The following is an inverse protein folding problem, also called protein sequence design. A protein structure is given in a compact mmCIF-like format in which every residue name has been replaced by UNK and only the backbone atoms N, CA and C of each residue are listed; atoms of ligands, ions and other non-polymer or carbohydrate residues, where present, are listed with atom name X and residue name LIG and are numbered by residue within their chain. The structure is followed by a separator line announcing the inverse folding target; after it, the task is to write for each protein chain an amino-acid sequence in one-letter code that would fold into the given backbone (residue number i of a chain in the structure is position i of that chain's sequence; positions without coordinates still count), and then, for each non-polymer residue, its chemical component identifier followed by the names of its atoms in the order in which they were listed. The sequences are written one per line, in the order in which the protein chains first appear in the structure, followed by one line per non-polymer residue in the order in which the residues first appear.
data_IF_373171845980
#
_entry.id   IF_373171845980
#
_cell.length_a   1.000
_cell.length_b   1.000
_cell.length_c   1.000
_cell.angle_alpha   90.00
_cell.angle_beta   90.00
_cell.angle_gamma   90.00
#
_symmetry.space_group_name_H-M   'P 1'
#
loop_
_entity.id
_entity.type
_entity.pdbx_description
1 polymer ?
#
# COMPACT_ATOMS: atom_id res chain seq x y z
N UNK A 1 -54.88 -9.47 -39.94
CA UNK A 1 -53.24 -8.26 -39.70
C UNK A 1 -52.70 -7.77 -40.57
N UNK A 2 -51.79 -6.79 -40.85
CA UNK A 2 -51.50 -6.45 -41.99
C UNK A 2 -50.06 -6.65 -41.45
N UNK A 3 -49.52 -7.61 -43.02
CA UNK A 3 -48.07 -7.90 -42.99
C UNK A 3 -46.86 -7.05 -42.70
N UNK A 4 -47.27 -5.53 -42.70
CA UNK A 4 -46.22 -4.80 -42.33
C UNK A 4 -46.16 -4.59 -40.85
N UNK A 5 -47.43 -4.23 -39.84
CA UNK A 5 -47.06 -4.85 -38.66
C UNK A 5 -46.51 -5.57 -38.28
N UNK A 6 -46.75 -6.95 -38.44
CA UNK A 6 -45.97 -7.96 -38.05
C UNK A 6 -44.44 -8.24 -38.07
N UNK A 7 -43.57 -8.14 -39.62
CA UNK A 7 -42.55 -7.43 -39.56
C UNK A 7 -41.88 -6.36 -38.46
N UNK A 8 -42.21 -5.54 -38.73
CA UNK A 8 -42.21 -4.11 -37.31
C UNK A 8 -41.91 -4.86 -35.71
N UNK A 9 -43.47 -5.70 -35.62
CA UNK A 9 -43.10 -5.93 -34.31
C UNK A 9 -41.65 -7.26 -34.60
N UNK A 10 -41.63 -8.19 -35.03
CA UNK A 10 -40.50 -8.89 -35.30
C UNK A 10 -38.95 -8.30 -35.19
N UNK A 11 -38.94 -7.18 -36.07
CA UNK A 11 -37.83 -6.41 -36.15
C UNK A 11 -37.62 -5.86 -34.71
N UNK A 12 -38.48 -5.44 -34.04
CA UNK A 12 -38.37 -4.75 -32.76
C UNK A 12 -38.14 -5.81 -31.76
N UNK A 13 -38.09 -7.06 -31.36
CA UNK A 13 -38.05 -7.96 -31.07
C UNK A 13 -36.44 -8.80 -30.79
N UNK A 14 -36.27 -8.44 -32.32
CA UNK A 14 -35.23 -8.81 -32.49
C UNK A 14 -33.85 -8.03 -32.43
N UNK A 15 -34.26 -6.26 -32.60
CA UNK A 15 -33.55 -5.64 -31.98
C UNK A 15 -32.95 -5.37 -30.69
N UNK A 16 -34.20 -5.69 -29.59
CA UNK A 16 -34.09 -5.84 -28.52
C UNK A 16 -33.12 -6.69 -27.73
N UNK A 17 -33.29 -8.32 -28.30
CA UNK A 17 -32.70 -9.32 -27.92
C UNK A 17 -30.80 -8.87 -28.45
N UNK A 18 -30.78 -8.57 -29.54
CA UNK A 18 -29.78 -8.10 -30.16
C UNK A 18 -29.03 -7.26 -28.86
N UNK A 19 -29.53 -5.91 -28.45
CA UNK A 19 -29.05 -5.01 -27.31
C UNK A 19 -28.40 -5.62 -26.30
N UNK A 20 -29.61 -6.59 -25.44
CA UNK A 20 -29.76 -7.90 -24.63
C UNK A 20 -28.28 -8.61 -24.73
N UNK A 21 -27.81 -9.01 -25.53
CA UNK A 21 -26.90 -9.97 -26.11
C UNK A 21 -26.03 -8.97 -25.70
N UNK A 22 -26.03 -8.16 -26.53
CA UNK A 22 -24.75 -6.96 -26.36
C UNK A 22 -24.06 -6.49 -24.91
N UNK A 23 -25.64 -6.22 -24.27
CA UNK A 23 -25.12 -5.62 -22.53
C UNK A 23 -24.63 -6.87 -22.22
N UNK A 24 -24.96 -8.16 -22.18
CA UNK A 24 -24.47 -9.30 -21.65
C UNK A 24 -23.46 -9.74 -21.94
N UNK A 25 -22.90 -9.61 -23.00
CA UNK A 25 -21.56 -9.43 -23.61
C UNK A 25 -20.12 -8.96 -23.51
N UNK A 26 -20.78 -7.71 -22.66
CA UNK A 26 -20.11 -6.79 -22.49
C UNK A 26 -19.11 -7.03 -21.60
N UNK A 27 -17.64 -7.14 -22.01
CA UNK A 27 -16.59 -8.01 -21.38
C UNK A 27 -16.78 -7.12 -20.02
N UNK A 28 -16.40 -7.54 -18.86
CA UNK A 28 -16.22 -7.38 -17.35
C UNK A 28 -14.79 -6.45 -18.17
N UNK A 29 -14.44 -5.44 -17.78
CA UNK A 29 -13.10 -4.92 -17.54
C UNK A 29 -12.75 -5.41 -16.53
N UNK A 30 -11.63 -5.99 -17.08
CA UNK A 30 -10.69 -6.59 -15.71
C UNK A 30 -10.06 -5.62 -15.23
N UNK A 31 -10.25 -5.09 -13.90
CA UNK A 31 -9.46 -3.93 -13.47
C UNK A 31 -7.89 -4.33 -13.97
N UNK A 32 -7.63 -3.43 -14.59
CA UNK A 32 -6.09 -3.21 -15.06
C UNK A 32 -4.88 -2.92 -13.89
N UNK A 33 -4.09 -3.47 -13.60
CA UNK A 33 -3.19 -3.25 -12.70
C UNK A 33 -2.12 -3.18 -13.34
N UNK A 34 -1.10 -2.12 -13.09
CA UNK A 34 0.77 -1.69 -13.57
C UNK A 34 1.16 -3.05 -12.88
N UNK A 35 2.35 -3.32 -13.52
CA UNK A 35 3.47 -4.27 -12.55
C UNK A 35 4.62 -2.89 -12.63
N UNK A 36 4.32 -1.84 -13.28
CA UNK A 36 5.41 -0.68 -13.13
C UNK A 36 5.38 -0.08 -11.70
N UNK A 37 5.47 0.25 -10.95
CA UNK A 37 6.20 0.89 -9.58
C UNK A 37 5.54 2.51 -10.39
N UNK A 38 5.87 3.08 -10.98
CA UNK A 38 5.63 4.51 -11.27
C UNK A 38 4.49 4.90 -11.72
N UNK A 39 3.77 4.16 -12.04
CA UNK A 39 2.68 4.10 -12.10
C UNK A 39 1.25 4.11 -11.24
N UNK A 40 2.23 3.33 -9.84
CA UNK A 40 1.12 3.32 -8.11
C UNK A 40 1.16 4.68 -7.97
N UNK A 41 2.17 6.05 -8.11
CA UNK A 41 2.13 7.18 -7.84
C UNK A 41 1.68 8.30 -8.58
N UNK A 42 0.63 8.42 -8.40
CA UNK A 42 -0.46 9.71 -9.28
C UNK A 42 -0.12 11.19 -8.45
N UNK A 43 0.00 12.00 -8.97
CA UNK A 43 -0.24 13.60 -8.70
C UNK A 43 -1.46 14.03 -8.57
N UNK A 44 -2.07 14.11 -6.94
CA UNK A 44 -3.07 14.87 -6.94
C UNK A 44 -3.29 16.73 -6.87
N UNK A 45 -2.06 17.11 -6.54
CA UNK A 45 -1.91 18.24 -7.18
C UNK A 45 -0.41 18.41 -7.40
N UNK A 46 0.57 19.95 -7.72
CA UNK A 46 1.58 20.71 -7.94
C UNK A 46 2.65 19.83 -7.01
N UNK A 47 2.33 19.78 -5.52
CA UNK A 47 3.04 19.43 -5.13
C UNK A 47 2.93 17.80 -4.09
N UNK A 48 1.68 17.48 -4.38
CA UNK A 48 1.06 16.13 -3.60
C UNK A 48 1.09 15.30 -4.83
N UNK A 49 1.75 14.19 -4.29
CA UNK A 49 1.59 12.81 -4.34
C UNK A 49 1.21 11.75 -3.91
N UNK A 50 0.14 10.57 -3.90
CA UNK A 50 -0.64 9.51 -3.67
C UNK A 50 -0.58 8.38 -4.39
N UNK A 51 -0.06 7.22 -3.42
CA UNK A 51 0.01 5.96 -4.21
C UNK A 51 -1.60 5.45 -4.09
N UNK A 52 -1.64 4.89 -5.16
CA UNK A 52 -2.72 4.03 -5.32
C UNK A 52 -2.70 2.36 -4.49
N UNK A 53 -2.94 2.74 -3.63
CA UNK A 53 -3.09 1.10 -2.75
C UNK A 53 -3.66 0.01 -3.59
N UNK A 54 -4.67 0.13 -4.18
CA UNK A 54 -5.33 -0.95 -5.18
C UNK A 54 -4.75 -0.74 -6.53
N UNK A 55 -3.73 0.23 -6.96
CA UNK A 55 -2.99 -0.48 -7.64
C UNK A 55 -1.30 -1.05 -7.56
N UNK A 56 -1.13 -0.90 -6.63
CA UNK A 56 -0.10 -1.35 -5.57
C UNK A 56 0.15 -2.56 -5.48
N UNK A 57 -1.67 -3.07 -4.66
CA UNK A 57 -1.76 -4.27 -3.72
C UNK A 57 -2.38 -5.06 -4.74
N UNK A 58 -2.64 -4.94 -6.65
CA UNK A 58 -3.50 -5.17 -7.41
C UNK A 58 -5.41 -5.86 -6.34
N UNK A 59 -5.33 -4.59 -6.26
CA UNK A 59 -7.05 -5.11 -5.47
C UNK A 59 -6.85 -5.52 -4.16
N UNK A 60 -5.85 -6.45 -3.67
CA UNK A 60 -5.63 -6.81 -2.61
C UNK A 60 -5.64 -6.09 -0.91
N UNK A 61 -5.69 -5.06 -1.14
CA UNK A 61 -5.70 -4.00 0.23
C UNK A 61 -6.35 -2.65 -0.19
N UNK A 62 -6.93 -2.41 0.65
CA UNK A 62 -7.80 -1.04 1.18
C UNK A 62 -7.54 -0.21 2.17
N UNK A 63 -6.78 0.68 1.91
CA UNK A 63 -6.57 2.20 3.08
C UNK A 63 -7.93 2.81 3.51
N UNK A 64 -8.48 2.75 4.78
CA UNK A 64 -9.71 3.69 5.02
C UNK A 64 -9.59 5.04 5.94
N UNK A 65 -8.10 5.48 5.72
CA UNK A 65 -7.12 6.41 6.43
C UNK A 65 -7.52 6.25 7.70
N UNK A 66 -7.86 5.08 8.23
CA UNK A 66 -7.36 4.69 10.31
C UNK A 66 -6.63 3.22 9.81
N UNK A 67 -7.24 2.62 9.28
CA UNK A 67 -6.23 0.81 9.03
C UNK A 67 -6.57 0.40 7.57
N UNK A 68 -4.92 -0.22 7.73
CA UNK A 68 -5.35 -1.02 6.15
C UNK A 68 -5.75 -2.25 6.10
N UNK A 69 -6.70 -2.74 5.31
CA UNK A 69 -7.04 -3.62 5.48
C UNK A 69 -6.27 -4.53 4.16
N UNK A 70 -6.09 -6.00 4.09
CA UNK A 70 -5.53 -6.44 3.51
C UNK A 70 -6.12 -7.80 3.11
N UNK A 71 -6.86 -8.54 1.57
CA UNK A 71 -7.45 -9.51 1.57
C UNK A 71 -6.88 -10.92 0.36
N UNK A 72 -6.66 -11.75 1.49
CA UNK A 72 -6.41 -12.99 1.12
C UNK A 72 -6.77 -14.16 1.26
N UNK A 73 -7.33 -15.34 0.35
CA UNK A 73 -8.32 -16.02 -0.09
C UNK A 73 -9.42 -15.80 0.97
N UNK A 74 -9.78 -15.28 0.81
CA UNK A 74 -11.31 -15.21 1.86
C UNK A 74 -11.28 -14.41 3.09
N UNK A 75 -9.90 -14.47 3.23
CA UNK A 75 -9.53 -13.94 4.78
C UNK A 75 -9.33 -12.29 4.69
N UNK A 76 -9.46 -11.71 5.82
CA UNK A 76 -9.33 -9.98 5.71
C UNK A 76 -8.37 -9.85 6.90
N UNK A 77 -7.48 -9.30 7.14
CA UNK A 77 -6.33 -8.65 8.00
C UNK A 77 -6.55 -7.50 8.31
N UNK A 78 -6.76 -6.70 9.27
CA UNK A 78 -6.43 -5.24 9.55
C UNK A 78 -4.87 -4.96 10.34
N UNK A 79 -4.03 -4.02 9.54
CA UNK A 79 -3.24 -3.57 9.87
C UNK A 79 -3.08 -2.24 10.52
N UNK A 80 -2.40 -2.12 12.10
CA UNK A 80 -2.72 -0.60 11.90
C UNK A 80 -1.18 0.04 11.85
N UNK A 81 -0.90 1.40 11.33
CA UNK A 81 0.03 2.05 11.26
C UNK A 81 0.44 2.74 12.28
N UNK A 82 1.53 2.21 12.76
CA UNK A 82 1.85 2.79 14.20
C UNK A 82 3.35 3.24 13.87
N UNK A 83 4.20 4.26 14.72
CA UNK A 83 5.52 4.46 14.85
C UNK A 83 6.05 4.84 16.32
N UNK A 84 7.34 5.10 15.70
CA UNK A 84 8.55 5.65 17.20
C UNK A 84 8.80 7.19 16.66
N UNK A 85 8.99 8.38 16.66
CA UNK A 85 10.19 9.53 16.59
C UNK A 85 10.47 9.62 18.13
N UNK A 86 12.20 9.25 17.98
CA UNK A 86 12.67 9.78 19.23
C UNK A 86 12.19 9.24 20.13
N UNK A 87 11.95 7.34 20.51
CA UNK A 87 11.36 6.63 21.09
C UNK A 87 9.60 7.07 21.56
N UNK A 88 9.14 8.32 21.06
CA UNK A 88 7.68 8.33 21.25
C UNK A 88 6.82 8.10 20.40
N UNK A 89 6.03 6.71 20.93
CA UNK A 89 4.75 6.37 20.06
C UNK A 89 3.98 7.71 19.40
N UNK A 90 3.31 6.94 18.13
CA UNK A 90 2.20 7.84 17.04
C UNK A 90 1.61 6.61 16.69
N UNK A 91 0.71 6.57 15.83
CA UNK A 91 -0.24 6.05 15.20
C UNK A 91 0.08 6.87 13.72
N UNK A 92 -0.52 7.13 13.08
CA UNK A 92 -0.44 7.85 11.62
C UNK A 92 0.48 9.14 11.63
N UNK A 93 0.75 10.06 12.79
CA UNK A 93 1.46 11.26 12.87
C UNK A 93 1.69 11.69 13.82
N UNK A 94 3.04 11.96 13.89
CA UNK A 94 3.68 12.90 15.26
C UNK A 94 3.65 14.23 15.34
N UNK A 95 3.11 15.37 16.09
CA UNK A 95 2.77 16.30 16.10
C UNK A 95 4.11 17.13 15.97
N UNK A 96 4.17 18.35 15.18
CA UNK A 96 5.57 19.17 14.91
C UNK A 96 4.71 20.78 14.66
N UNK A 97 6.41 21.68 14.76
CA UNK A 97 6.14 22.92 14.78
C UNK A 97 5.47 23.45 13.63
N UNK A 98 5.31 22.52 12.13
CA UNK A 98 4.37 22.98 11.30
C UNK A 98 3.55 21.18 11.55
N UNK A 99 2.17 20.98 11.28
CA UNK A 99 0.92 20.90 12.31
C UNK A 99 1.11 18.77 12.42
N UNK A 100 2.09 18.53 11.71
CA UNK A 100 3.11 16.96 12.26
C UNK A 100 4.54 17.39 11.42
N UNK A 101 5.18 16.60 12.08
CA UNK A 101 6.72 15.96 11.96
C UNK A 101 7.03 14.78 11.06
N UNK A 102 6.30 13.89 11.48
CA UNK A 102 6.14 12.42 10.58
C UNK A 102 4.78 11.98 10.28
N UNK A 103 4.51 11.04 9.27
CA UNK A 103 3.25 10.97 8.80
C UNK A 103 3.33 9.68 8.18
N UNK A 104 2.19 8.60 8.36
CA UNK A 104 2.07 7.38 7.74
C UNK A 104 0.71 7.51 7.06
N UNK A 105 0.88 7.45 5.70
CA UNK A 105 -0.05 7.63 4.90
C UNK A 105 -0.01 7.40 3.21
N UNK A 106 -1.11 6.83 2.65
CA UNK A 106 -0.44 7.30 0.88
C UNK A 106 -0.27 8.58 0.16
N UNK A 107 -0.47 9.71 1.05
CA UNK A 107 -0.99 11.26 0.24
C UNK A 107 0.75 11.59 0.66
N UNK A 108 1.60 11.64 -0.27
CA UNK A 108 2.72 12.60 0.18
C UNK A 108 3.59 14.07 -0.36
N UNK A 109 3.71 14.67 0.47
CA UNK A 109 4.36 15.81 0.05
C UNK A 109 5.78 16.13 -0.09
N UNK A 110 6.91 15.31 -0.79
CA UNK A 110 8.30 15.62 -0.68
C UNK A 110 8.86 16.75 -0.98
N UNK A 111 9.74 17.25 0.16
CA UNK A 111 10.23 18.88 0.57
C UNK A 111 9.63 19.68 1.06
N UNK A 112 8.27 19.26 1.40
CA UNK A 112 7.53 20.58 2.41
C UNK A 112 8.03 19.96 4.07
N UNK A 113 9.17 19.35 3.97
CA UNK A 113 9.69 19.43 6.36
C UNK A 113 8.76 18.02 6.60
N UNK A 114 7.94 17.88 6.47
CA UNK A 114 7.56 16.63 7.05
C UNK A 114 7.93 15.32 6.15
N UNK A 115 8.46 14.68 7.35
CA UNK A 115 8.86 13.16 7.26
C UNK A 115 7.78 11.84 7.02
N UNK A 116 7.94 11.53 5.75
CA UNK A 116 6.47 10.32 5.41
C UNK A 116 7.20 9.15 4.83
N UNK A 117 6.08 8.25 4.96
CA UNK A 117 6.51 6.63 4.67
C UNK A 117 5.25 5.96 4.90
N UNK A 118 4.96 5.04 4.12
CA UNK A 118 3.76 4.51 3.74
C UNK A 118 4.85 2.73 3.05
N UNK A 119 3.25 1.68 3.56
CA UNK A 119 3.90 0.30 3.52
C UNK A 119 2.35 -0.50 2.69
N UNK A 120 2.49 -0.86 1.74
CA UNK A 120 1.06 -1.54 1.29
C UNK A 120 1.83 -3.24 0.72
N UNK A 121 1.17 -4.08 1.13
CA UNK A 121 1.47 -5.41 0.83
C UNK A 121 0.44 -5.86 -0.01
N UNK A 122 0.90 -6.68 -0.47
CA UNK A 122 0.48 -8.27 -2.14
C UNK A 122 0.92 -9.57 -2.00
N UNK A 123 0.03 -10.51 -2.00
CA UNK A 123 -0.09 -11.31 -1.96
C UNK A 123 0.17 -12.13 -3.23
N UNK A 124 1.13 -13.07 -3.94
CA UNK A 124 0.97 -13.60 -5.11
C UNK A 124 2.20 -14.71 -5.08
N UNK A 125 1.74 -16.34 -5.83
CA UNK A 125 2.57 -17.30 -5.68
C UNK A 125 3.13 -17.55 -4.13
N UNK A 126 1.73 -17.98 -3.09
CA UNK A 126 2.20 -17.63 -2.20
C UNK A 126 4.03 -17.00 -1.08
N UNK A 127 3.77 -15.63 -1.50
CA UNK A 127 4.77 -14.80 -1.23
C UNK A 127 3.86 -13.51 -0.63
N UNK A 128 4.06 -13.06 0.62
CA UNK A 128 4.19 -11.53 0.64
C UNK A 128 5.41 -10.85 0.13
N UNK A 129 4.56 -9.60 -0.56
CA UNK A 129 5.73 -9.24 -1.22
C UNK A 129 5.02 -7.46 -0.55
N UNK A 130 6.05 -6.33 -0.02
CA UNK A 130 5.90 -5.60 0.73
C UNK A 130 6.77 -4.60 -0.13
N UNK A 131 5.39 -3.47 -0.37
CA UNK A 131 6.00 -2.39 -1.02
C UNK A 131 6.41 -1.07 0.40
N UNK A 132 7.43 -0.80 0.37
CA UNK A 132 7.90 0.37 1.29
C UNK A 132 8.09 1.83 0.36
N UNK A 133 7.29 3.01 0.87
CA UNK A 133 7.51 4.58 0.01
C UNK A 133 8.19 5.16 1.21
N UNK A 134 8.99 5.66 0.81
CA UNK A 134 9.47 6.90 1.75
C UNK A 134 9.60 8.38 0.61
N UNK A 135 9.63 9.02 1.68
CA UNK A 135 9.42 10.58 0.84
C UNK A 135 10.96 10.97 0.63
N UNK A 136 11.28 12.32 0.10
CA UNK A 136 12.57 13.25 0.53
C UNK A 136 13.00 13.81 1.53
N UNK A 137 12.32 13.97 2.77
CA UNK A 137 12.44 14.35 3.82
C UNK A 137 12.83 13.37 4.80
N UNK A 138 12.09 12.04 4.53
CA UNK A 138 12.27 10.96 5.47
C UNK A 138 13.87 10.82 4.90
N UNK A 139 14.36 10.66 3.87
CA UNK A 139 16.20 10.47 2.93
C UNK A 139 17.17 11.47 3.92
N UNK A 140 16.56 12.89 4.06
CA UNK A 140 17.30 13.58 4.50
C UNK A 140 17.41 13.35 5.83
N UNK A 141 16.31 13.48 6.76
CA UNK A 141 16.53 13.37 7.96
C UNK A 141 16.86 12.24 8.70
N UNK A 142 16.88 10.65 8.17
CA UNK A 142 17.38 9.63 8.50
C UNK A 142 17.77 8.75 6.95
N UNK A 143 18.84 9.37 6.88
CA UNK A 143 19.48 8.65 5.90
C UNK A 143 20.23 7.16 6.15
N UNK A 144 20.15 6.73 7.66
CA UNK A 144 20.70 5.52 7.58
C UNK A 144 19.36 4.62 7.89
N UNK A 145 18.65 4.51 7.12
CA UNK A 145 17.00 4.11 7.22
C UNK A 145 17.26 2.13 6.66
N UNK A 146 16.87 1.51 7.76
CA UNK A 146 16.95 0.07 7.80
C UNK A 146 15.48 -0.30 7.42
N UNK A 147 15.54 -1.29 6.60
CA UNK A 147 14.37 -2.24 6.80
C UNK A 147 14.58 -3.53 7.91
N UNK A 148 13.36 -3.80 8.86
CA UNK A 148 13.54 -5.13 9.24
C UNK A 148 12.48 -5.96 9.49
N UNK A 149 12.37 -7.18 9.25
CA UNK A 149 11.02 -8.00 9.30
C UNK A 149 10.97 -9.86 9.36
N UNK A 150 10.08 -10.24 9.22
CA UNK A 150 10.33 -11.52 9.21
C UNK A 150 9.73 -11.63 10.50
N UNK A 151 9.70 -13.31 10.78
CA UNK A 151 9.06 -13.84 12.20
C UNK A 151 10.44 -13.70 13.07
N UNK A 152 10.27 -12.72 14.39
CA UNK A 152 10.81 -12.54 15.48
C UNK A 152 12.12 -11.93 14.89
N UNK A 153 12.00 -11.12 13.73
CA UNK A 153 12.99 -10.01 13.29
C UNK A 153 13.75 -10.26 13.02
N UNK A 154 13.99 -11.80 12.34
CA UNK A 154 15.33 -12.72 11.71
C UNK A 154 15.98 -11.72 10.74
N UNK A 155 15.38 -10.91 9.61
CA UNK A 155 15.61 -10.27 8.45
C UNK A 155 15.96 -9.11 8.42
N UNK A 156 17.26 -8.36 8.52
CA UNK A 156 17.10 -6.49 8.37
C UNK A 156 18.25 -6.48 6.99
N UNK A 157 18.13 -5.07 6.25
CA UNK A 157 18.75 -4.70 5.51
C UNK A 157 18.71 -3.00 5.35
N UNK A 158 19.80 -2.21 4.91
CA UNK A 158 19.66 -1.31 4.79
C UNK A 158 18.21 -0.64 3.13
N UNK A 159 17.82 0.67 3.69
CA UNK A 159 16.71 0.82 2.42
C UNK A 159 17.30 1.23 1.35
N UNK A 160 16.96 0.86 -0.16
CA UNK A 160 17.72 1.39 -1.14
C UNK A 160 17.08 2.27 -1.36
N UNK A 161 17.40 3.62 -1.49
CA UNK A 161 17.38 5.05 -1.75
C UNK A 161 17.40 5.54 -3.23
N UNK A 162 18.17 4.68 -4.29
CA UNK A 162 18.40 4.85 -5.61
C UNK A 162 17.18 4.40 -6.24
N UNK A 163 16.11 3.79 -6.12
CA UNK A 163 15.00 3.46 -7.14
C UNK A 163 13.66 4.57 -6.64
N UNK A 164 13.94 5.41 -7.58
CA UNK A 164 13.08 6.73 -7.23
C UNK A 164 11.70 6.44 -8.05
N UNK A 165 10.63 6.47 -7.77
CA UNK A 165 9.45 5.82 -8.03
C UNK A 165 8.55 7.00 -8.74
N UNK A 166 8.46 8.42 -7.96
CA UNK A 166 8.51 9.47 -8.49
C UNK A 166 9.06 10.69 -8.18
N UNK A 167 8.70 11.69 -8.85
CA UNK A 167 9.57 12.85 -7.84
C UNK A 167 9.69 12.86 -6.56
N UNK A 168 10.80 13.06 -5.74
CA UNK A 168 10.73 12.58 -4.66
C UNK A 168 10.30 11.85 -3.32
N UNK A 169 9.90 10.54 -4.22
CA UNK A 169 9.66 9.34 -3.46
C UNK A 169 10.61 7.83 -4.01
N UNK A 170 10.59 7.39 -3.09
CA UNK A 170 11.54 6.23 -3.48
C UNK A 170 10.92 5.28 -3.19
N UNK A 171 10.73 3.97 -3.51
CA UNK A 171 10.29 2.86 -3.38
C UNK A 171 11.24 1.65 -3.11
N UNK A 172 10.84 0.63 -1.90
CA UNK A 172 11.62 -0.61 -1.76
C UNK A 172 11.24 -1.85 -1.77
N UNK A 173 11.23 -2.52 -2.35
CA UNK A 173 10.33 -4.27 -2.28
C UNK A 173 11.24 -5.35 -1.15
N UNK A 174 10.54 -5.98 -0.04
CA UNK A 174 10.58 -7.13 0.26
C UNK A 174 9.94 -8.52 0.23
N UNK A 175 10.49 -9.17 0.25
CA UNK A 175 9.84 -10.16 0.44
C UNK A 175 10.04 -11.02 1.59
N UNK A 176 8.63 -11.40 2.36
CA UNK A 176 8.29 -10.93 3.55
C UNK A 176 8.39 -12.75 3.79
N UNK A 177 8.51 -13.08 5.00
CA UNK A 177 8.06 -14.08 6.04
C UNK A 177 7.18 -15.04 5.84
N UNK A 178 6.59 -15.72 5.80
CA UNK A 178 5.38 -16.32 5.33
C UNK A 178 4.79 -16.87 6.52
N UNK A 179 6.17 -17.04 8.02
CA UNK A 179 5.91 -17.43 9.24
C UNK A 179 5.50 -16.22 9.97
N UNK A 180 5.43 -15.23 9.64
CA UNK A 180 5.06 -13.64 10.14
C UNK A 180 3.43 -14.28 10.37
N UNK A 181 2.67 -14.44 9.40
CA UNK A 181 1.27 -14.86 9.51
C UNK A 181 0.70 -16.38 10.07
N UNK A 182 -0.41 -16.22 10.81
CA UNK A 182 -0.85 -17.27 11.53
C UNK A 182 -2.24 -17.07 11.14
N UNK A 183 -2.53 -18.55 11.73
CA UNK A 183 -4.46 -18.80 11.30
C UNK A 183 -5.38 -18.35 10.28
N UNK A 184 -4.31 -19.45 9.04
CA UNK A 184 -4.80 -18.63 7.35
C UNK A 184 -4.97 -17.04 7.16
N UNK A 185 -3.94 -16.44 7.94
CA UNK A 185 -3.65 -14.92 7.19
C UNK A 185 -4.13 -14.03 7.99
N UNK A 186 -5.40 -14.88 9.31
CA UNK A 186 -5.94 -13.68 10.05
C UNK A 186 -4.97 -13.15 11.23
N UNK A 187 -3.72 -13.54 11.64
CA UNK A 187 -2.85 -13.22 12.68
C UNK A 187 -1.49 -12.71 12.39
N UNK A 188 -1.01 -11.81 12.61
CA UNK A 188 0.35 -11.51 12.36
C UNK A 188 0.84 -11.45 13.71
N UNK A 189 2.24 -11.86 13.70
CA UNK A 189 3.13 -12.50 14.50
C UNK A 189 4.11 -11.32 15.11
N UNK A 190 4.80 -10.77 14.10
CA UNK A 190 5.77 -9.60 14.26
C UNK A 190 5.35 -8.33 13.13
N UNK A 191 5.96 -7.08 13.41
CA UNK A 191 5.66 -6.20 12.52
C UNK A 191 6.72 -6.18 11.42
N UNK A 192 6.59 -5.38 10.06
CA UNK A 192 7.76 -4.48 9.48
C UNK A 192 7.99 -3.18 10.14
N UNK A 193 9.43 -2.74 10.53
CA UNK A 193 10.08 -1.99 10.74
C UNK A 193 10.72 -1.31 9.68
N UNK A 194 10.69 0.05 9.46
CA UNK A 194 11.19 1.15 8.38
C UNK A 194 11.72 2.29 9.31
N UNK A 195 13.09 2.19 9.67
CA UNK A 195 13.77 3.52 10.07
C UNK A 195 15.04 3.43 10.99
N UNK A 196 15.53 4.10 11.63
CA UNK A 196 17.00 4.04 11.89
C UNK A 196 17.35 3.13 13.26
N UNK A 197 16.56 2.18 12.87
CA UNK A 197 16.41 0.85 13.73
C UNK A 197 17.31 -0.73 13.31
N UNK A 198 17.96 -1.09 14.38
CA UNK A 198 18.80 -2.34 13.92
C UNK A 198 17.73 -3.48 14.13
N UNK A 199 18.65 -4.40 13.96
CA UNK A 199 18.12 -5.79 14.03
C UNK A 199 17.98 -6.15 15.64
N UNK A 200 18.85 -6.15 16.48
CA UNK A 200 19.24 -5.95 17.70
C UNK A 200 18.05 -5.43 19.00
N UNK A 201 17.81 -3.91 18.09
CA UNK A 201 16.98 -2.86 18.88
C UNK A 201 15.50 -3.43 18.54
N UNK A 202 15.21 -3.78 17.29
CA UNK A 202 13.83 -4.51 16.94
C UNK A 202 13.16 -5.72 17.89
N UNK A 203 14.51 -6.52 18.21
CA UNK A 203 14.27 -7.58 18.89
C UNK A 203 14.26 -7.57 20.45
N UNK A 204 14.55 -6.57 20.84
CA UNK A 204 14.41 -5.98 22.41
C UNK A 204 13.19 -5.11 22.89
N UNK A 205 12.57 -4.97 21.81
CA UNK A 205 11.36 -4.11 21.62
C UNK A 205 10.76 -2.52 22.48
N UNK A 206 12.17 -1.87 22.66
CA UNK A 206 11.81 -0.65 22.99
C UNK A 206 13.22 0.27 23.30
N UNK A 207 13.18 1.35 22.74
CA UNK A 207 14.72 2.40 22.30
C UNK A 207 14.87 2.91 22.41
N UNK A 208 15.14 4.30 23.54
CA UNK A 208 14.66 5.74 23.90
C UNK A 208 14.87 6.21 23.02
N UNK A 209 15.72 6.42 21.41
CA UNK A 209 15.98 7.46 20.57
C UNK A 209 15.51 7.42 18.92
N UNK A 210 14.38 5.96 19.04
CA UNK A 210 14.47 5.23 17.54
C UNK A 210 13.41 6.35 16.91
N UNK A 211 13.21 6.57 15.52
CA UNK A 211 12.84 6.74 14.70
C UNK A 211 12.33 5.85 13.57
N UNK A 212 10.88 5.15 13.47
CA UNK A 212 10.61 4.09 12.92
C UNK A 212 9.56 4.15 12.15
N UNK A 213 8.84 3.78 11.57
CA UNK A 213 7.57 3.17 11.01
C UNK A 213 7.23 1.65 10.90
N UNK A 214 6.14 1.35 11.88
CA UNK A 214 5.95 -0.12 12.56
C UNK A 214 4.45 -0.40 11.46
N UNK A 215 4.18 -1.61 10.87
CA UNK A 215 3.52 -1.96 10.18
C UNK A 215 2.92 -3.51 10.67
N UNK A 216 2.09 -3.72 11.23
CA UNK A 216 1.34 -4.77 12.10
C UNK A 216 0.11 -5.17 11.65
#
# INVERSE_FOLDING_TARGET
MNKKILLLGIGLVLLIVIVSVFYLIKPKKEPYYSDNPHDWVESVDVSTKEIDVNQASRGQALDNNRDMYFYINGTTTSFEYEGYYKGKYFTRHYPGEAPFLIRVNPEMQPNDGVIEGYLVERFINDTYQVFIFLDNDWKKEIPDTNIVWGKDYVFARAFDFSNQVSSGIYMDEILDDPRRFGLNHRVSYSAILVGDITQEEAKQGYVEDITAIVFQ
#
